data_IF_578296830617
#
_entry.id   IF_578296830617
#
_cell.length_a   1.000
_cell.length_b   1.000
_cell.length_c   1.000
_cell.angle_alpha   90.00
_cell.angle_beta   90.00
_cell.angle_gamma   90.00
#
_symmetry.space_group_name_H-M   'P 1'
#
loop_
_entity.id
_entity.type
_entity.pdbx_description
1 polymer ?
#
# COMPACT_ATOMS: atom_id res chain seq x y z
N UNK A 1 -8.79 -17.12 -6.37
CA UNK A 1 -7.29 -15.72 -6.34
C UNK A 1 -8.39 -14.39 -7.12
N UNK A 2 -8.58 -13.60 -6.67
CA UNK A 2 -9.41 -12.06 -6.81
C UNK A 2 -8.21 -11.28 -7.34
N UNK A 3 -8.65 -11.48 -9.07
CA UNK A 3 -8.30 -10.79 -9.69
C UNK A 3 -8.05 -9.32 -9.79
N UNK A 4 -6.72 -8.50 -9.74
CA UNK A 4 -6.56 -7.05 -9.40
C UNK A 4 -7.20 -6.65 -10.63
N UNK A 5 -8.27 -5.31 -9.72
CA UNK A 5 -8.42 -4.50 -10.89
C UNK A 5 -8.90 -3.39 -10.74
N UNK A 6 -8.01 -2.11 -11.86
CA UNK A 6 -8.12 -1.29 -12.22
C UNK A 6 -9.64 -0.16 -11.47
N UNK A 7 -10.34 -0.51 -11.73
CA UNK A 7 -11.63 0.14 -11.73
C UNK A 7 -11.87 -0.04 -10.26
N UNK A 8 -11.48 -1.39 -9.79
CA UNK A 8 -11.71 -1.42 -7.70
C UNK A 8 -10.64 -0.88 -7.66
N UNK A 9 -9.10 -0.66 -8.11
CA UNK A 9 -8.41 0.29 -7.37
C UNK A 9 -8.60 1.79 -7.22
N UNK A 10 -9.54 2.01 -8.46
CA UNK A 10 -9.88 3.55 -8.38
C UNK A 10 -10.83 4.27 -7.50
N UNK A 11 -11.85 3.10 -7.39
CA UNK A 11 -13.01 3.01 -6.61
C UNK A 11 -12.62 3.26 -4.99
N UNK A 12 -11.71 2.51 -4.54
CA UNK A 12 -10.86 2.27 -3.58
C UNK A 12 -10.49 3.90 -2.81
N UNK A 13 -9.54 3.75 -4.27
CA UNK A 13 -8.57 5.52 -3.85
C UNK A 13 -9.47 6.63 -3.72
N UNK A 14 -10.62 6.57 -4.70
CA UNK A 14 -11.91 7.78 -4.45
C UNK A 14 -12.46 7.81 -2.83
N UNK A 15 -12.70 7.01 -2.62
CA UNK A 15 -13.43 6.57 -1.38
C UNK A 15 -12.15 7.49 0.09
N UNK A 16 -11.10 6.70 -0.28
CA UNK A 16 -10.08 7.25 0.53
C UNK A 16 -9.85 8.86 0.42
N UNK A 17 -9.77 9.49 -0.52
CA UNK A 17 -9.41 10.72 -1.02
C UNK A 17 -10.54 11.21 -1.20
N UNK A 18 -12.05 11.61 -0.76
CA UNK A 18 -12.99 11.79 -0.88
C UNK A 18 -12.68 13.25 0.18
N UNK A 19 -13.43 14.48 -0.01
CA UNK A 19 -13.43 15.37 0.79
C UNK A 19 -13.82 15.04 2.55
N UNK A 20 -12.95 15.21 3.55
CA UNK A 20 -13.03 14.34 5.00
C UNK A 20 -12.51 13.03 5.38
N UNK A 21 -12.01 12.40 4.24
CA UNK A 21 -11.54 11.07 3.68
C UNK A 21 -9.86 11.93 4.65
N UNK A 22 -9.33 10.79 4.94
CA UNK A 22 -7.83 10.22 5.65
C UNK A 22 -6.81 10.29 4.57
N UNK A 23 -7.22 9.91 3.34
CA UNK A 23 -5.75 9.92 2.19
C UNK A 23 -5.55 8.33 2.44
N UNK A 24 -5.38 8.16 1.14
CA UNK A 24 -5.09 6.51 1.15
C UNK A 24 -3.51 6.26 1.93
N UNK A 25 -2.73 6.57 2.11
CA UNK A 25 -2.10 6.50 3.41
C UNK A 25 -2.25 5.55 4.33
N UNK A 26 -2.67 6.00 5.31
CA UNK A 26 -3.10 5.28 6.30
C UNK A 26 -4.06 3.51 5.99
N UNK A 27 -4.59 3.57 5.64
CA UNK A 27 -4.72 2.29 4.52
C UNK A 27 -3.80 1.25 4.04
N UNK A 28 -2.67 1.75 3.57
CA UNK A 28 -1.24 1.29 2.78
C UNK A 28 -0.33 1.01 4.33
N UNK A 29 -0.53 1.88 5.37
CA UNK A 29 0.35 1.48 6.37
C UNK A 29 -0.51 0.33 7.00
N UNK A 30 -1.52 0.14 7.27
CA UNK A 30 -2.01 -1.23 7.96
C UNK A 30 -1.80 -2.38 6.74
N UNK A 31 -2.08 -2.19 5.60
CA UNK A 31 -1.96 -3.15 4.68
C UNK A 31 -0.35 -3.78 4.54
N UNK A 32 0.75 -2.76 4.99
CA UNK A 32 1.92 -2.86 5.12
C UNK A 32 2.19 -3.60 6.29
N UNK A 33 1.32 -3.60 7.48
CA UNK A 33 1.16 -4.02 8.90
C UNK A 33 1.28 -5.47 8.58
N UNK A 34 0.19 -6.12 7.62
CA UNK A 34 -0.62 -6.78 7.57
C UNK A 34 0.20 -8.29 7.00
N UNK A 35 1.16 -7.51 6.02
CA UNK A 35 2.02 -8.33 5.29
C UNK A 35 3.09 -8.50 6.24
N UNK A 36 3.48 -7.84 7.43
CA UNK A 36 5.20 -8.35 8.01
C UNK A 36 6.28 -7.12 7.38
N UNK A 37 5.51 -5.94 6.67
CA UNK A 37 6.97 -5.23 5.82
C UNK A 37 7.34 -4.03 6.94
N UNK A 38 8.51 -4.38 7.10
CA UNK A 38 8.82 -3.17 7.76
C UNK A 38 10.16 -2.44 7.36
N UNK A 39 10.47 -1.03 6.66
CA UNK A 39 11.66 -0.26 6.32
C UNK A 39 12.62 -0.81 7.42
N UNK A 40 14.01 -1.00 7.15
CA UNK A 40 15.25 -1.25 8.11
C UNK A 40 15.38 -0.28 8.95
N UNK A 41 15.50 1.25 7.96
CA UNK A 41 16.13 2.00 8.96
C UNK A 41 14.80 3.15 8.23
N UNK A 42 14.94 4.24 7.42
CA UNK A 42 14.45 5.15 6.62
C UNK A 42 13.21 4.47 5.49
N UNK A 43 12.18 5.14 5.37
CA UNK A 43 11.44 5.95 5.71
C UNK A 43 10.85 5.23 7.06
N UNK A 44 10.14 5.89 7.64
CA UNK A 44 9.01 5.58 8.58
C UNK A 44 7.99 5.00 7.80
N UNK A 45 7.58 4.01 8.64
CA UNK A 45 5.64 3.05 8.41
C UNK A 45 5.25 4.03 7.56
N UNK A 46 4.79 5.37 8.05
CA UNK A 46 3.82 6.22 8.02
C UNK A 46 4.43 7.16 6.35
N UNK A 47 5.60 7.40 6.58
CA UNK A 47 6.61 7.68 5.51
C UNK A 47 6.58 6.97 4.54
N UNK A 48 6.97 5.33 4.57
CA UNK A 48 6.75 4.45 3.49
C UNK A 48 5.27 4.45 3.21
N UNK A 49 4.23 4.40 3.70
CA UNK A 49 2.85 4.43 3.21
C UNK A 49 2.58 5.55 2.61
N UNK A 50 3.04 6.73 2.65
CA UNK A 50 3.04 8.01 2.07
C UNK A 50 3.85 7.94 0.55
N UNK A 51 4.76 7.45 0.10
CA UNK A 51 5.29 7.11 -0.93
C UNK A 51 4.10 6.17 -1.54
N UNK A 52 3.99 5.14 -1.00
CA UNK A 52 3.03 4.00 -2.04
C UNK A 52 1.74 4.77 -2.23
N UNK A 53 1.24 5.80 -1.62
CA UNK A 53 -0.17 6.60 -1.43
C UNK A 53 0.38 7.60 -2.65
N UNK A 54 1.12 7.96 -3.31
CA UNK A 54 1.34 8.78 -4.15
C UNK A 54 1.77 7.58 -5.86
N UNK A 55 2.20 6.79 -5.55
CA UNK A 55 2.31 5.64 -6.63
C UNK A 55 1.03 5.14 -7.02
N UNK A 56 -0.40 4.49 -6.14
CA UNK A 56 -1.18 5.11 -6.58
C UNK A 56 -2.00 5.76 -7.43
N UNK A 57 -2.14 7.18 -6.40
CA UNK A 57 -2.21 7.87 -6.67
C UNK A 57 -1.77 8.84 -8.48
N UNK A 58 -0.56 8.05 -9.15
CA UNK A 58 0.10 8.37 -10.34
C UNK A 58 -0.92 7.12 -11.09
N UNK A 59 -1.33 6.00 -10.42
CA UNK A 59 -1.68 4.88 -11.74
C UNK A 59 -3.29 5.15 -11.32
N UNK A 60 -3.89 5.78 -10.40
CA UNK A 60 -5.40 6.50 -10.63
C UNK A 60 -5.16 7.47 -11.75
N UNK A 61 -4.54 8.11 -11.62
CA UNK A 61 -4.73 9.85 -12.42
C UNK A 61 -3.78 9.63 -13.89
N UNK A 62 -2.80 8.89 -13.59
CA UNK A 62 -1.79 9.04 -15.14
C UNK A 62 -1.74 7.32 -15.94
N UNK A 63 -1.13 6.65 -15.80
CA UNK A 63 -0.51 5.81 -16.29
C UNK A 63 -1.56 4.47 -16.07
N UNK A 64 -2.91 4.46 -15.50
CA UNK A 64 -3.80 3.45 -15.13
C UNK A 64 -3.22 2.15 -15.54
N UNK A 65 -2.30 1.40 -14.84
CA UNK A 65 -1.96 0.22 -15.45
C UNK A 65 -1.33 0.06 -14.09
N UNK A 66 -2.24 -1.48 -13.56
CA UNK A 66 -1.64 -1.99 -12.30
C UNK A 66 -0.45 -3.06 -12.26
N UNK A 67 0.26 -3.34 -13.48
CA UNK A 67 1.35 -4.07 -13.66
C UNK A 67 2.61 -2.96 -13.07
N UNK A 68 2.50 -1.57 -14.05
CA UNK A 68 3.47 -0.55 -14.03
C UNK A 68 3.19 0.00 -11.88
N UNK A 69 1.77 -0.01 -11.53
CA UNK A 69 2.01 0.38 -10.48
C UNK A 69 2.49 -1.23 -9.28
N UNK A 70 2.12 -2.17 -9.38
CA UNK A 70 2.77 -3.27 -8.79
C UNK A 70 4.50 -3.22 -8.82
N UNK A 71 5.23 -3.15 -10.19
CA UNK A 71 6.94 -2.69 -9.92
C UNK A 71 7.11 -1.80 -9.67
N UNK A 72 6.68 -0.22 -9.42
CA UNK A 72 7.01 0.57 -8.61
C UNK A 72 7.13 0.13 -6.99
N UNK A 73 5.77 -0.39 -6.52
CA UNK A 73 5.49 -0.86 -5.53
C UNK A 73 6.71 -1.55 -4.80
N UNK A 74 7.24 -2.81 -5.58
CA UNK A 74 7.79 -3.53 -5.02
C UNK A 74 9.24 -3.28 -5.73
N UNK A 75 9.34 -1.89 -6.45
CA UNK A 75 10.95 -0.76 -6.17
C UNK A 75 11.14 -0.60 -4.92
N UNK A 76 9.86 -0.10 -4.42
CA UNK A 76 9.90 0.83 -3.01
C UNK A 76 10.33 0.29 -1.83
N UNK A 77 9.55 -1.14 -2.30
CA UNK A 77 9.95 -2.21 -1.12
C UNK A 77 11.23 -2.63 -1.06
N UNK A 78 11.82 -2.81 -2.27
CA UNK A 78 13.23 -3.29 -2.18
C UNK A 78 13.84 -2.65 -1.74
N UNK A 79 14.00 -1.21 -2.20
CA UNK A 79 15.15 0.03 -1.37
C UNK A 79 15.09 -0.28 -0.27
N UNK A 80 14.04 -0.15 0.59
CA UNK A 80 13.77 -0.11 1.49
C UNK A 80 13.48 -1.33 2.56
N UNK A 81 13.28 -2.12 1.92
CA UNK A 81 13.67 -3.66 2.92
C UNK A 81 15.18 -4.00 3.46
N UNK A 82 15.29 -5.16 4.02
CA UNK A 82 16.21 -5.67 4.53
C UNK A 82 17.21 -5.93 3.21
N UNK A 83 18.80 -6.10 3.25
CA UNK A 83 19.46 -6.88 2.69
C UNK A 83 19.60 -8.20 3.17
N UNK A 84 18.94 -8.81 1.84
CA UNK A 84 19.12 -10.26 2.09
C UNK A 84 21.01 -10.89 1.41
N UNK A 85 21.91 -11.69 2.16
CA UNK A 85 22.61 -12.56 2.20
C UNK A 85 24.26 -11.59 1.31
N UNK A 86 23.62 -9.63 1.67
CA UNK A 86 24.92 -8.99 1.26
C UNK A 86 24.42 -8.22 0.25
N UNK A 87 23.07 -8.49 -0.70
CA UNK A 87 22.93 -7.69 -1.27
C UNK A 87 21.29 -7.73 -1.24
N UNK A 88 20.92 -6.55 -2.48
CA UNK A 88 19.10 -6.67 -2.49
C UNK A 88 19.18 -7.49 -4.05
N UNK A 89 17.91 -8.54 -3.31
CA UNK A 89 17.49 -9.10 -4.24
C UNK A 89 17.02 -8.82 -5.34
N UNK A 90 16.90 -8.95 -6.67
CA UNK A 90 16.21 -8.34 -8.21
C UNK A 90 14.57 -8.09 -7.37
N UNK A 91 14.13 -7.01 -8.08
CA UNK A 91 12.98 -6.33 -8.06
C UNK A 91 11.77 -7.13 -7.97
N UNK A 92 12.09 -8.33 -8.89
CA UNK A 92 10.66 -9.69 -8.92
C UNK A 92 11.09 -10.09 -7.81
N UNK A 93 11.65 -10.29 -6.57
CA UNK A 93 11.33 -10.84 -5.91
C UNK A 93 10.38 -10.12 -4.84
N UNK A 94 10.54 -9.24 -4.54
CA UNK A 94 9.30 -8.29 -4.36
C UNK A 94 8.18 -8.08 -4.81
N UNK A 95 7.82 -8.82 -5.91
CA UNK A 95 6.45 -8.89 -6.47
C UNK A 95 5.25 -8.97 -6.04
N UNK A 96 5.61 -10.55 -5.09
CA UNK A 96 4.81 -11.08 -4.65
C UNK A 96 4.00 -10.75 -3.07
N UNK A 97 5.19 -9.39 -2.45
CA UNK A 97 4.70 -8.16 -1.42
C UNK A 97 4.03 -7.68 -2.15
N UNK A 98 4.35 -6.67 -3.19
CA UNK A 98 3.81 -5.94 -3.59
C UNK A 98 2.15 -5.84 -4.13
N UNK A 99 2.19 -7.57 -4.75
CA UNK A 99 0.40 -7.98 -5.17
C UNK A 99 -0.09 -7.87 -3.90
N UNK A 100 0.29 -8.48 -3.25
CA UNK A 100 -0.27 -8.75 -1.73
C UNK A 100 -1.02 -7.46 -1.38
N UNK A 101 -0.10 -6.31 -1.19
CA UNK A 101 0.19 -5.20 -0.75
C UNK A 101 -1.27 -4.49 -1.01
N UNK A 102 -1.34 -4.44 -2.25
CA UNK A 102 -2.40 -3.84 -3.46
C UNK A 102 -3.85 -4.42 -2.74
N UNK A 103 -3.54 -6.32 -2.86
CA UNK A 103 -4.45 -6.64 -2.24
C UNK A 103 -5.27 -6.35 -0.84
N UNK A 104 -4.62 -6.42 0.25
CA UNK A 104 -4.16 -5.92 1.27
C UNK A 104 -5.20 -4.39 1.44
N UNK A 105 -4.72 -3.59 0.83
CA UNK A 105 -5.72 -2.11 0.56
C UNK A 105 -6.78 -2.31 -0.07
N UNK A 106 -7.05 -3.07 -1.10
CA UNK A 106 -8.78 -3.21 -1.51
C UNK A 106 -9.66 -4.04 -0.90
N UNK A 107 -9.12 -4.85 0.40
CA UNK A 107 -9.87 -5.39 1.19
C UNK A 107 -10.13 -4.45 2.57
N UNK A 108 -9.28 -3.82 2.97
CA UNK A 108 -9.31 -3.22 4.00
C UNK A 108 -10.88 -2.10 4.11
N UNK A 109 -12.05 -2.21 4.17
CA UNK A 109 -13.04 -2.30 4.33
C UNK A 109 -13.01 -1.39 5.56
N UNK A 110 -13.30 -0.12 5.77
CA UNK A 110 -13.48 0.77 6.77
C UNK A 110 -14.29 0.30 7.72
N UNK A 111 -13.87 -0.84 8.44
CA UNK A 111 -15.20 -1.22 9.48
C UNK A 111 -14.13 0.08 10.74
N UNK A 112 -14.02 0.89 10.59
CA UNK A 112 -13.26 2.07 11.59
C UNK A 112 -14.78 1.22 12.54
N UNK A 113 -14.68 0.50 13.56
CA UNK A 113 -15.32 0.37 14.86
C UNK A 113 -14.69 1.04 15.43
N UNK A 114 -15.55 2.33 15.66
CA UNK A 114 -15.43 3.29 16.83
C UNK A 114 -15.26 2.45 18.08
N UNK A 115 -14.32 2.79 18.74
CA UNK A 115 -14.13 2.02 20.68
C UNK A 115 -15.57 2.48 20.66
N UNK A 116 -16.22 1.55 21.91
CA UNK A 116 -17.53 2.14 22.40
C UNK A 116 -16.71 3.39 23.48
N UNK A 117 -17.35 4.39 22.96
CA UNK A 117 -17.38 5.56 24.18
C UNK A 117 -17.78 5.01 25.37
N UNK A 118 -17.10 4.78 26.27
CA UNK A 118 -17.44 4.20 27.59
C UNK A 118 -16.93 5.45 28.22
N UNK A 119 -17.86 6.65 28.16
CA UNK A 119 -18.41 7.55 28.65
C UNK A 119 -19.10 7.45 30.54
N UNK A 120 -18.70 7.44 31.40
CA UNK A 120 -19.00 7.43 32.62
C UNK A 120 -20.15 6.74 33.70
#
# INVERSE_FOLDING_TARGET
MTALSFTRLRERYLEDTRMGGSGSAPALARALEHIGWRAVRDPSPEELAGYLAMLVDACVHEHRDIMVLMDGMATVLRDTGPLLDGGLPPVEAYLPAAEELVLRYLRDDSTHESPPLSFL
#
